data_IF_037384502669
#
_entry.id   IF_037384502669
#
_cell.length_a   1.000
_cell.length_b   1.000
_cell.length_c   1.000
_cell.angle_alpha   90.00
_cell.angle_beta   90.00
_cell.angle_gamma   90.00
#
_symmetry.space_group_name_H-M   'P 1'
#
loop_
_entity.id
_entity.type
_entity.pdbx_description
1 polymer ?
#
# COMPACT_ATOMS: atom_id res chain seq x y z
N UNK A 1 -5.28 9.39 -15.50
CA UNK A 1 -3.50 10.16 -15.44
C UNK A 1 -3.40 11.48 -15.65
N UNK A 2 -2.74 11.77 -14.51
CA UNK A 2 -1.94 13.14 -14.72
C UNK A 2 -0.49 13.04 -15.13
N UNK A 3 -0.50 13.35 -16.54
CA UNK A 3 0.89 13.21 -16.83
C UNK A 3 1.83 14.45 -16.29
N UNK A 4 1.57 15.74 -16.01
CA UNK A 4 2.03 16.73 -15.36
C UNK A 4 2.64 15.93 -14.42
N UNK A 5 1.94 15.71 -13.42
CA UNK A 5 2.37 14.80 -12.46
C UNK A 5 3.14 14.18 -12.28
N UNK A 6 3.08 13.28 -12.95
CA UNK A 6 4.51 11.88 -13.32
C UNK A 6 5.67 12.05 -13.90
N UNK A 7 5.31 13.75 -14.85
CA UNK A 7 6.37 13.82 -15.29
C UNK A 7 7.49 14.67 -14.45
N UNK A 8 6.50 15.18 -13.57
CA UNK A 8 7.75 16.09 -12.15
C UNK A 8 8.14 15.15 -11.59
N UNK A 9 7.21 13.84 -11.41
CA UNK A 9 7.87 12.75 -10.47
C UNK A 9 9.32 12.13 -10.94
N UNK A 10 9.45 12.11 -12.07
CA UNK A 10 10.13 11.93 -12.98
C UNK A 10 11.63 12.88 -12.84
N UNK A 11 11.49 13.98 -12.79
CA UNK A 11 12.15 15.28 -12.73
C UNK A 11 13.23 15.16 -11.36
N UNK A 12 11.68 15.19 -10.50
CA UNK A 12 12.12 15.17 -9.15
C UNK A 12 12.93 14.01 -8.78
N UNK A 13 13.26 12.93 -9.12
CA UNK A 13 13.68 11.34 -8.91
C UNK A 13 12.69 10.46 -7.84
N UNK A 14 11.45 11.16 -7.98
CA UNK A 14 10.47 10.31 -7.49
C UNK A 14 9.98 9.02 -7.75
N UNK A 15 10.26 7.94 -7.53
CA UNK A 15 9.64 6.49 -7.74
C UNK A 15 8.78 5.85 -7.73
N UNK A 16 7.35 5.26 -8.11
CA UNK A 16 6.62 5.21 -8.32
C UNK A 16 6.01 3.55 -8.81
N UNK A 17 5.17 3.27 -8.76
CA UNK A 17 4.31 1.67 -9.41
C UNK A 17 3.01 1.91 -9.24
N UNK A 18 2.22 2.29 -10.33
CA UNK A 18 0.85 2.14 -10.60
C UNK A 18 -0.01 1.59 -11.24
N UNK A 19 -1.18 1.22 -11.29
CA UNK A 19 -2.17 0.92 -12.39
C UNK A 19 -2.44 1.28 -13.48
N UNK A 20 -2.30 1.09 -15.16
CA UNK A 20 -2.63 1.63 -15.75
C UNK A 20 -4.04 1.76 -16.09
N UNK A 21 -4.58 3.31 -16.41
CA UNK A 21 -5.73 3.45 -16.13
C UNK A 21 -6.74 3.08 -17.86
N UNK A 22 -7.50 2.76 -17.56
CA UNK A 22 -8.47 2.39 -19.36
C UNK A 22 -8.71 3.75 -20.10
N UNK A 23 -8.63 3.50 -20.84
CA UNK A 23 -8.44 4.36 -22.16
C UNK A 23 -6.88 4.76 -22.20
N UNK A 24 -5.79 4.92 -21.33
CA UNK A 24 -4.45 5.02 -21.85
C UNK A 24 -3.77 5.28 -22.74
N UNK A 25 -3.21 6.30 -23.82
CA UNK A 25 -2.88 6.24 -25.02
C UNK A 25 -1.62 5.57 -24.41
N UNK A 26 -1.02 4.67 -25.16
CA UNK A 26 0.48 4.35 -25.09
C UNK A 26 0.97 4.24 -26.36
N UNK A 27 2.25 4.35 -26.40
CA UNK A 27 3.72 4.16 -27.41
C UNK A 27 4.42 3.51 -27.48
N UNK A 28 4.20 1.83 -27.56
CA UNK A 28 5.59 0.91 -27.35
C UNK A 28 6.82 1.54 -28.04
N UNK A 29 7.67 1.09 -27.02
CA UNK A 29 9.06 2.06 -27.66
C UNK A 29 9.91 0.89 -27.60
N UNK A 30 9.72 0.10 -26.81
CA UNK A 30 11.23 -1.29 -26.98
C UNK A 30 10.23 -2.55 -25.96
N UNK A 31 10.86 -3.66 -26.66
CA UNK A 31 10.18 -4.90 -25.27
C UNK A 31 11.66 -5.31 -24.65
N UNK A 32 11.63 -5.81 -23.32
CA UNK A 32 12.57 -5.99 -22.46
C UNK A 32 12.78 -7.49 -22.61
N UNK A 33 13.74 -8.31 -22.03
CA UNK A 33 13.67 -9.96 -22.11
C UNK A 33 13.37 -10.10 -20.35
N UNK A 34 12.33 -11.22 -20.91
CA UNK A 34 11.64 -11.60 -19.59
C UNK A 34 12.26 -12.97 -19.01
N UNK A 35 12.24 -13.45 -17.76
CA UNK A 35 12.58 -14.41 -17.34
C UNK A 35 11.54 -15.53 -17.99
N UNK A 36 12.01 -16.93 -17.99
CA UNK A 36 11.18 -18.17 -18.40
C UNK A 36 9.97 -18.27 -17.11
N UNK A 37 10.87 -17.85 -15.85
CA UNK A 37 9.65 -18.28 -14.15
C UNK A 37 8.97 -17.27 -14.09
N UNK A 38 9.31 -16.03 -14.88
CA UNK A 38 8.54 -14.60 -14.65
C UNK A 38 7.25 -15.07 -14.35
N UNK A 39 6.28 -14.48 -13.09
CA UNK A 39 4.58 -14.45 -13.28
C UNK A 39 4.39 -13.28 -14.38
N UNK A 40 5.10 -12.30 -15.12
CA UNK A 40 5.16 -11.38 -15.87
C UNK A 40 4.63 -11.32 -17.34
N UNK A 41 3.81 -11.23 -18.10
CA UNK A 41 3.78 -12.11 -19.26
C UNK A 41 4.28 -10.19 -20.45
N UNK A 42 4.36 -9.18 -19.62
CA UNK A 42 5.18 -8.65 -21.09
C UNK A 42 5.84 -7.52 -20.29
N UNK A 43 6.42 -6.88 -20.71
CA UNK A 43 7.87 -5.80 -19.95
C UNK A 43 8.33 -5.25 -21.43
N UNK A 44 7.92 -3.65 -21.31
CA UNK A 44 8.30 -2.78 -22.31
C UNK A 44 8.53 -1.66 -21.77
N UNK A 45 9.60 -0.28 -22.70
CA UNK A 45 9.57 0.63 -22.27
C UNK A 45 8.59 1.33 -23.13
N UNK A 46 7.86 1.76 -22.82
CA UNK A 46 6.54 2.99 -23.52
C UNK A 46 6.37 4.92 -23.29
N UNK A 47 5.97 5.07 -24.02
CA UNK A 47 5.85 6.15 -23.58
C UNK A 47 4.15 6.48 -23.77
N UNK A 48 3.50 7.62 -22.87
CA UNK A 48 2.47 7.68 -22.07
C UNK A 48 1.58 8.89 -22.91
N UNK A 49 0.48 8.87 -23.49
CA UNK A 49 0.09 10.26 -23.75
C UNK A 49 -0.29 10.39 -25.50
N UNK A 50 -1.30 11.06 -25.41
CA UNK A 50 -1.74 11.25 -27.25
C UNK A 50 -0.55 12.28 -27.33
N UNK A 51 -0.64 12.38 -29.31
CA UNK A 51 0.27 13.58 -29.56
C UNK A 51 -0.04 15.29 -29.20
N UNK A 52 -1.01 15.61 -28.98
CA UNK A 52 -1.50 16.57 -27.79
C UNK A 52 -1.18 16.96 -26.44
N UNK A 53 -0.97 15.44 -25.74
CA UNK A 53 -0.71 15.52 -24.01
C UNK A 53 -0.20 14.17 -23.82
N UNK A 54 1.53 14.18 -24.09
CA UNK A 54 2.13 13.36 -23.64
C UNK A 54 3.37 13.84 -22.62
N UNK A 55 3.42 12.26 -21.73
CA UNK A 55 4.66 12.57 -21.19
C UNK A 55 6.17 13.26 -21.26
N UNK A 56 6.98 13.52 -20.98
CA UNK A 56 8.65 14.18 -21.50
C UNK A 56 9.46 12.44 -21.13
N UNK A 57 9.28 12.06 -20.29
CA UNK A 57 9.84 10.33 -19.85
C UNK A 57 9.04 9.37 -20.23
N UNK A 58 9.94 8.56 -20.58
CA UNK A 58 9.68 7.21 -21.19
C UNK A 58 9.62 6.60 -19.34
N UNK A 59 8.45 5.63 -19.22
CA UNK A 59 7.83 4.81 -18.69
C UNK A 59 8.25 3.36 -18.71
N UNK A 60 8.38 2.21 -18.00
CA UNK A 60 8.21 1.10 -18.03
C UNK A 60 6.93 0.45 -18.02
N UNK A 61 6.10 -0.40 -18.92
CA UNK A 61 5.31 -1.15 -18.63
C UNK A 61 4.68 -2.38 -18.60
N UNK A 62 4.37 -2.61 -17.56
CA UNK A 62 4.59 -4.17 -17.10
C UNK A 62 3.18 -4.84 -17.51
N UNK A 63 2.45 -6.45 -18.17
CA UNK A 63 1.56 -6.91 -17.42
C UNK A 63 2.13 -7.80 -16.90
N UNK A 64 0.89 -7.93 -15.74
CA UNK A 64 1.28 -9.61 -14.51
C UNK A 64 -0.20 -10.13 -14.20
N UNK A 65 -0.02 -11.17 -13.80
CA UNK A 65 -1.49 -11.93 -13.19
C UNK A 65 -1.28 -11.59 -11.56
N UNK A 66 -2.47 -10.95 -10.81
CA UNK A 66 -2.55 -11.08 -9.21
C UNK A 66 -2.43 -12.20 -8.68
N UNK A 67 -2.81 -12.62 -7.69
CA UNK A 67 -2.83 -13.50 -7.13
C UNK A 67 -4.29 -14.75 -6.55
N UNK A 68 -5.16 -13.38 -7.62
CA UNK A 68 -6.29 -13.91 -8.11
C UNK A 68 -6.93 -14.45 -9.24
N UNK A 69 -5.73 -14.14 -10.09
CA UNK A 69 -5.60 -14.64 -11.79
C UNK A 69 -6.32 -13.12 -12.27
N UNK A 70 -6.57 -12.47 -11.98
CA UNK A 70 -6.73 -11.23 -12.46
C UNK A 70 -5.77 -10.54 -13.02
N UNK A 71 -6.00 -9.87 -14.62
CA UNK A 71 -5.07 -9.20 -15.48
C UNK A 71 -5.01 -7.74 -14.86
N UNK A 72 -3.42 -7.09 -14.86
CA UNK A 72 -3.18 -6.35 -14.39
C UNK A 72 -1.82 -5.91 -15.32
N UNK A 73 -1.78 -4.47 -15.72
CA UNK A 73 -1.24 -3.45 -16.29
C UNK A 73 -0.67 -2.86 -15.70
N UNK A 74 0.68 -2.58 -15.17
CA UNK A 74 1.51 -1.84 -14.25
C UNK A 74 2.28 -0.70 -15.25
N UNK A 75 2.31 0.34 -14.52
CA UNK A 75 3.40 2.04 -15.07
C UNK A 75 4.29 2.27 -14.08
N UNK A 76 5.85 1.97 -14.37
CA UNK A 76 6.45 2.81 -13.50
C UNK A 76 7.88 3.50 -14.13
N UNK A 77 8.31 4.41 -13.18
CA UNK A 77 9.53 5.03 -13.50
C UNK A 77 10.78 4.33 -12.74
N UNK A 78 10.77 3.16 -12.36
CA UNK A 78 11.89 2.41 -12.03
C UNK A 78 11.86 1.15 -13.12
N UNK A 79 13.82 1.75 -13.48
CA UNK A 79 14.35 0.90 -14.47
C UNK A 79 15.46 -0.05 -14.09
N UNK A 80 15.79 0.34 -12.58
CA UNK A 80 16.29 -0.36 -11.98
C UNK A 80 16.14 -1.82 -11.42
N UNK A 81 14.84 -2.19 -11.03
CA UNK A 81 14.46 -2.99 -10.60
C UNK A 81 13.87 -4.46 -12.24
N UNK A 82 13.80 -6.08 -11.41
CA UNK A 82 13.07 -7.00 -12.26
C UNK A 82 12.20 -6.77 -12.46
N UNK A 83 11.23 -7.42 -13.36
CA UNK A 83 9.73 -7.10 -13.43
C UNK A 83 8.80 -7.80 -12.25
N UNK A 84 9.38 -8.78 -11.75
CA UNK A 84 8.72 -9.40 -10.30
C UNK A 84 8.91 -9.15 -9.07
N UNK A 85 10.05 -7.81 -9.12
CA UNK A 85 10.07 -6.91 -7.74
C UNK A 85 9.40 -5.72 -7.90
N UNK A 86 8.78 -5.52 -9.13
CA UNK A 86 7.73 -4.30 -9.33
C UNK A 86 6.59 -4.94 -9.26
N UNK A 87 6.29 -6.18 -9.61
CA UNK A 87 4.75 -6.80 -9.42
C UNK A 87 4.99 -7.39 -8.11
N UNK A 88 5.86 -7.40 -7.34
CA UNK A 88 5.42 -7.67 -5.89
C UNK A 88 5.46 -6.24 -4.90
N UNK A 89 6.06 -5.00 -5.53
CA UNK A 89 5.94 -4.01 -5.11
C UNK A 89 4.62 -3.25 -4.87
N UNK A 90 4.36 -4.01 -6.00
CA UNK A 90 2.54 -3.44 -6.22
C UNK A 90 1.68 -4.37 -5.35
N UNK A 91 1.61 -5.52 -5.46
CA UNK A 91 1.01 -6.60 -4.45
C UNK A 91 0.67 -5.98 -3.56
N UNK A 92 2.40 -5.54 -2.65
CA UNK A 92 2.37 -4.83 -1.28
C UNK A 92 1.12 -4.34 -0.58
N UNK A 93 0.63 -3.22 -1.74
CA UNK A 93 -0.48 -2.47 -1.91
C UNK A 93 -2.02 -2.80 -0.86
N UNK A 94 -2.28 -3.97 -1.57
CA UNK A 94 -2.97 -4.52 -0.70
C UNK A 94 -2.86 -4.97 0.86
N UNK A 95 -1.53 -4.94 1.36
CA UNK A 95 -1.31 -5.09 2.87
C UNK A 95 -1.73 -3.46 3.45
N UNK A 96 -1.86 -2.45 2.79
CA UNK A 96 -2.00 -1.35 3.44
C UNK A 96 -3.44 -1.31 3.40
N UNK A 97 -4.27 -1.91 2.42
CA UNK A 97 -6.15 -2.07 2.52
C UNK A 97 -6.22 -2.55 3.58
N UNK A 98 -5.18 -3.88 3.70
CA UNK A 98 -5.70 -5.25 4.75
C UNK A 98 -5.30 -4.26 6.10
N UNK A 99 -4.42 -3.66 6.64
CA UNK A 99 -3.82 -2.85 7.37
C UNK A 99 -4.70 -2.01 7.47
N UNK A 100 -5.63 -0.90 6.66
CA UNK A 100 -6.53 0.29 7.23
C UNK A 100 -8.21 -0.55 7.70
N UNK A 101 -8.56 -1.91 6.82
CA UNK A 101 -9.24 -2.96 7.40
C UNK A 101 -8.97 -3.41 8.68
N UNK A 102 -7.95 -4.12 8.75
CA UNK A 102 -7.67 -4.74 10.44
C UNK A 102 -7.82 -2.91 11.46
N UNK A 103 -7.25 -2.50 11.31
CA UNK A 103 -6.92 -0.67 11.85
C UNK A 103 -8.89 -0.21 12.12
N UNK A 104 -9.52 -0.54 11.25
CA UNK A 104 -11.20 -0.37 11.77
C UNK A 104 -11.65 -0.96 12.50
N UNK A 105 -11.27 -2.57 12.85
CA UNK A 105 -11.65 -3.45 12.86
C UNK A 105 -11.07 -3.52 14.78
N UNK A 106 -9.96 -3.64 14.84
CA UNK A 106 -10.00 -3.52 16.22
C UNK A 106 -9.34 -2.41 17.47
N UNK A 107 -9.40 -0.73 16.28
CA UNK A 107 -8.76 0.17 17.34
C UNK A 107 -10.33 0.74 17.79
N UNK A 108 -11.44 -0.13 17.08
CA UNK A 108 -13.12 0.58 17.77
C UNK A 108 -13.39 2.29 18.83
N UNK A 109 -12.70 2.81 17.66
CA UNK A 109 -13.09 3.83 18.14
C UNK A 109 -14.40 4.07 18.44
N UNK A 110 -15.30 4.14 19.80
CA UNK A 110 -16.67 4.02 19.46
C UNK A 110 -17.43 5.19 19.91
N UNK A 111 -16.55 6.13 20.45
CA UNK A 111 -16.67 7.53 20.35
C UNK A 111 -15.57 8.88 20.13
N UNK A 112 -15.92 9.58 19.23
CA UNK A 112 -15.19 10.93 19.49
C UNK A 112 -15.54 11.58 20.39
N UNK A 113 -14.76 12.26 21.41
CA UNK A 113 -14.69 12.87 22.52
C UNK A 113 -14.89 14.54 22.63
N UNK A 114 -14.06 14.66 21.03
CA UNK A 114 -14.35 15.96 20.55
C UNK A 114 -14.54 16.24 18.71
N UNK A 115 -15.31 16.77 18.58
CA UNK A 115 -15.68 16.80 16.89
C UNK A 115 -14.50 17.89 16.15
N UNK A 116 -13.87 18.57 16.77
CA UNK A 116 -12.43 19.32 16.31
C UNK A 116 -12.12 18.69 15.34
N UNK A 117 -11.36 19.31 13.89
CA UNK A 117 -10.79 18.76 13.67
C UNK A 117 -9.20 17.69 14.35
N UNK A 118 -8.79 18.67 15.14
CA UNK A 118 -7.78 18.45 16.35
C UNK A 118 -8.30 17.63 17.30
N UNK A 119 -8.93 17.90 17.78
CA UNK A 119 -9.27 16.48 18.89
C UNK A 119 -9.27 14.93 17.98
N UNK A 120 -10.09 15.01 16.87
CA UNK A 120 -10.11 13.54 16.02
C UNK A 120 -8.79 13.56 15.74
N UNK A 121 -7.88 14.26 15.51
CA UNK A 121 -6.54 13.40 15.13
C UNK A 121 -5.97 13.29 16.30
N UNK A 122 -5.56 13.89 17.25
CA UNK A 122 -5.05 13.36 18.60
C UNK A 122 -6.02 12.30 18.90
N UNK A 123 -7.01 11.95 18.92
CA UNK A 123 -7.68 10.77 19.45
C UNK A 123 -7.14 9.34 18.41
N UNK A 124 -6.88 9.63 17.42
CA UNK A 124 -6.57 8.78 15.95
C UNK A 124 -5.44 8.64 16.83
N UNK A 125 -4.65 9.43 16.51
CA UNK A 125 -3.10 9.36 17.47
C UNK A 125 -2.83 8.49 18.58
N UNK A 126 -3.45 8.84 19.66
CA UNK A 126 -3.51 7.92 21.04
C UNK A 126 -4.09 6.52 20.84
N UNK A 127 -5.06 6.45 20.02
CA UNK A 127 -5.31 4.67 19.88
C UNK A 127 -3.88 4.06 18.93
N UNK A 128 -3.36 4.62 18.47
CA UNK A 128 -2.24 3.86 17.16
C UNK A 128 -1.17 4.18 18.22
N UNK A 129 -1.22 4.99 18.90
CA UNK A 129 0.16 4.75 20.02
C UNK A 129 -0.14 3.69 21.01
N UNK A 130 -1.37 3.51 21.37
CA UNK A 130 -1.95 2.82 22.62
C UNK A 130 -1.89 1.27 22.20
N UNK A 131 -2.08 1.27 21.03
CA UNK A 131 -2.41 -0.02 20.35
C UNK A 131 -0.60 -0.87 19.62
N UNK A 132 -0.01 0.00 19.47
CA UNK A 132 1.60 -0.04 19.12
C UNK A 132 1.79 -0.47 20.52
N UNK A 133 2.00 0.01 21.67
CA UNK A 133 2.69 -0.75 22.75
C UNK A 133 2.31 -1.55 23.48
N UNK A 134 0.24 -1.72 23.20
CA UNK A 134 -0.28 -3.34 23.74
C UNK A 134 0.10 -3.93 22.90
N UNK A 135 0.42 -4.23 21.31
CA UNK A 135 1.11 -4.94 20.51
C UNK A 135 2.73 -5.51 20.60
N UNK A 136 3.99 -4.45 21.20
CA UNK A 136 5.30 -4.82 21.77
C UNK A 136 4.34 -5.51 23.00
N UNK A 137 3.90 -4.76 23.93
CA UNK A 137 3.79 -6.32 25.38
C UNK A 137 3.20 -7.33 25.30
N UNK A 138 2.17 -7.20 24.22
CA UNK A 138 1.93 -8.76 23.82
C UNK A 138 3.24 -9.89 23.07
N UNK A 139 3.80 -8.98 22.45
CA UNK A 139 5.37 -9.51 21.78
C UNK A 139 5.83 -10.27 22.97
N UNK A 140 6.27 -9.39 23.74
CA UNK A 140 7.21 -9.26 24.90
C UNK A 140 6.75 -10.44 26.05
N UNK A 141 5.62 -10.54 26.10
CA UNK A 141 4.88 -11.57 27.06
C UNK A 141 4.45 -13.10 26.87
N UNK A 142 5.26 -13.13 25.26
CA UNK A 142 4.26 -14.22 24.62
C UNK A 142 3.47 -15.13 24.92
N UNK A 143 3.02 -14.42 25.12
CA UNK A 143 1.09 -14.83 25.03
C UNK A 143 0.30 -15.17 23.99
N UNK A 144 -0.37 -16.49 23.88
CA UNK A 144 -0.97 -16.92 22.55
C UNK A 144 -2.79 -16.24 22.98
N UNK A 145 -2.83 -15.35 24.06
CA UNK A 145 -4.26 -14.67 24.71
C UNK A 145 -4.57 -13.38 23.71
N UNK A 146 -6.37 -13.44 23.25
CA UNK A 146 -6.49 -12.28 22.07
C UNK A 146 -6.51 -10.73 22.98
N UNK A 147 -6.48 -9.90 22.50
CA UNK A 147 -5.99 -8.34 22.76
C UNK A 147 -7.11 -8.26 23.99
N UNK A 148 -8.07 -8.68 23.70
CA UNK A 148 -9.25 -8.59 24.05
C UNK A 148 -9.19 -8.83 25.35
N UNK A 149 -9.01 -10.18 26.13
CA UNK A 149 -8.53 -10.99 27.18
C UNK A 149 -7.46 -10.28 28.25
N UNK A 150 -6.53 -9.81 27.46
CA UNK A 150 -5.36 -8.47 28.32
C UNK A 150 -6.41 -7.45 29.00
N UNK A 151 -7.28 -6.74 28.10
CA UNK A 151 -8.34 -5.39 28.40
C UNK A 151 -9.19 -5.77 29.23
N UNK A 152 -9.80 -7.26 29.15
CA UNK A 152 -10.81 -6.98 30.46
C UNK A 152 -10.28 -7.36 31.67
N UNK A 153 -8.83 -8.13 31.74
CA UNK A 153 -7.94 -8.45 33.19
C UNK A 153 -7.60 -7.18 33.54
N UNK A 154 -7.36 -5.93 32.56
CA UNK A 154 -7.20 -4.82 33.53
C UNK A 154 -8.18 -4.18 34.05
N UNK A 155 -9.06 -4.76 33.48
CA UNK A 155 -10.53 -3.94 33.86
C UNK A 155 -11.09 -4.72 35.26
N UNK A 156 -10.71 -6.19 35.62
CA UNK A 156 -10.56 -6.63 36.51
C UNK A 156 -9.88 -6.36 37.80
N UNK A 157 -10.15 -5.13 38.06
CA UNK A 157 -9.19 -4.78 39.85
C UNK A 157 -9.54 -5.78 40.78
N UNK A 158 -7.97 -5.96 41.30
CA UNK A 158 -8.23 -6.84 42.32
C UNK A 158 -9.50 -7.03 42.99
N UNK A 159 -10.23 -8.05 43.03
CA UNK A 159 -11.57 -8.60 44.03
C UNK A 159 -10.74 -8.77 45.25
N UNK A 160 -10.68 -7.93 46.76
CA UNK A 160 -9.75 -8.02 47.46
C UNK A 160 -9.85 -9.91 48.14
N UNK A 161 -9.56 -10.31 48.51
CA UNK A 161 -10.09 -11.15 49.63
C UNK A 161 -9.31 -11.01 51.24
N UNK A 162 -10.10 -10.92 51.92
CA UNK A 162 -10.03 -11.35 53.17
C UNK A 162 -8.67 -10.56 54.20
#
# INVERSE_FOLDING_TARGET
MDYKSFDRYCSDGIYFVTRLKENTVIEPLQSLEIPEDSKVTMDEWVLVGSTQKRMKHKLRMMATTDSQGNFLILLTNRFDLSCDEISEMYRSRRAIETFFKWMKQHLKIKHFYGTSKQAVHNQVWRTLIAFCLLMLAKLDANVEHSLLQIQLRNRAGPKGVV
#
